data_IF_314009271208
#
_entry.id   IF_314009271208
#
_cell.length_a   1.000
_cell.length_b   1.000
_cell.length_c   1.000
_cell.angle_alpha   90.00
_cell.angle_beta   90.00
_cell.angle_gamma   90.00
#
_symmetry.space_group_name_H-M   'P 1'
#
loop_
_entity.id
_entity.type
_entity.pdbx_description
1 polymer ?
#
# COMPACT_ATOMS: atom_id res chain seq x y z
N UNK A 1 9.77 -9.97 -15.20
CA UNK A 1 9.10 -9.47 -14.35
C UNK A 1 9.16 -9.88 -13.00
N UNK A 2 8.51 -9.30 -11.85
CA UNK A 2 7.94 -9.94 -10.88
C UNK A 2 6.71 -10.70 -11.03
N UNK A 3 6.21 -11.62 -10.25
CA UNK A 3 4.90 -12.38 -10.22
C UNK A 3 3.77 -11.39 -9.39
N UNK A 4 2.93 -11.08 -9.92
CA UNK A 4 1.89 -10.03 -9.24
C UNK A 4 1.26 -11.10 -8.76
N UNK A 5 0.49 -11.35 -7.25
CA UNK A 5 -0.53 -11.90 -6.41
C UNK A 5 -1.12 -10.73 -5.60
N UNK A 6 -2.43 -9.99 -6.79
CA UNK A 6 -3.28 -9.44 -6.05
C UNK A 6 -4.29 -10.27 -4.94
N UNK A 7 -4.67 -9.75 -3.56
CA UNK A 7 -5.78 -10.36 -3.10
C UNK A 7 -6.72 -8.95 -2.23
N UNK A 8 -7.86 -9.40 -2.97
CA UNK A 8 -9.17 -8.52 -2.62
C UNK A 8 -10.25 -9.02 -2.00
N UNK A 9 -11.22 -8.62 -1.64
CA UNK A 9 -12.27 -8.73 -0.62
C UNK A 9 -13.82 -8.96 -1.82
N UNK A 10 -13.51 -8.25 -2.89
CA UNK A 10 -14.76 -7.89 -3.82
C UNK A 10 -14.29 -8.39 -5.22
N UNK A 11 -13.26 -8.14 -5.44
CA UNK A 11 -13.10 -8.32 -6.63
C UNK A 11 -12.03 -10.14 -7.00
N UNK A 12 -12.99 -10.61 -7.95
CA UNK A 12 -12.27 -12.05 -8.52
C UNK A 12 -11.07 -12.26 -9.25
N UNK A 13 -11.83 -11.27 -10.33
CA UNK A 13 -10.73 -11.25 -11.55
C UNK A 13 -10.41 -9.78 -12.04
N UNK A 14 -9.50 -9.16 -12.61
CA UNK A 14 -9.37 -7.56 -13.24
C UNK A 14 -8.90 -8.07 -14.36
N UNK A 15 -9.03 -7.06 -15.00
CA UNK A 15 -8.42 -6.78 -16.41
C UNK A 15 -7.66 -5.34 -16.62
N UNK A 16 -6.66 -4.92 -16.03
CA UNK A 16 -5.39 -4.31 -16.39
C UNK A 16 -5.05 -3.67 -17.71
N UNK A 17 -5.78 -2.61 -18.16
CA UNK A 17 -5.24 -2.10 -19.20
C UNK A 17 -4.41 -0.46 -19.34
N UNK A 18 -3.32 -0.43 -19.20
CA UNK A 18 -2.12 0.47 -19.57
C UNK A 18 -1.82 1.29 -20.55
N UNK A 19 -2.35 2.24 -21.11
CA UNK A 19 -1.98 3.02 -21.77
C UNK A 19 -0.48 3.77 -21.83
N UNK A 20 0.12 3.05 -23.11
CA UNK A 20 1.53 3.82 -22.81
C UNK A 20 1.97 5.08 -24.12
N UNK A 21 2.17 6.14 -22.95
CA UNK A 21 2.27 7.31 -23.85
C UNK A 21 2.94 7.35 -24.22
N UNK A 22 3.97 6.74 -24.63
CA UNK A 22 5.04 7.15 -25.67
C UNK A 22 5.43 6.51 -26.76
N UNK A 23 4.82 5.41 -26.90
CA UNK A 23 5.12 4.09 -27.34
C UNK A 23 3.58 4.08 -28.32
N UNK A 24 3.22 4.82 -29.87
CA UNK A 24 2.17 4.97 -30.66
C UNK A 24 0.73 4.60 -30.03
N UNK A 25 0.76 5.10 -29.00
CA UNK A 25 -1.14 4.91 -27.96
C UNK A 25 -0.92 3.17 -28.09
N UNK A 26 0.03 2.14 -27.68
CA UNK A 26 -0.11 1.09 -27.23
C UNK A 26 -0.69 0.34 -26.18
N UNK A 27 -1.54 0.15 -26.09
CA UNK A 27 -2.23 -0.54 -24.70
C UNK A 27 -1.89 -1.97 -24.39
N UNK A 28 -1.21 -1.85 -22.96
CA UNK A 28 -0.87 -3.24 -22.59
C UNK A 28 -2.00 -3.46 -21.52
N UNK A 29 -2.55 -4.79 -21.90
CA UNK A 29 -3.79 -5.39 -21.11
C UNK A 29 -3.49 -6.81 -20.43
N UNK A 30 -3.52 -7.12 -19.01
CA UNK A 30 -3.03 -7.68 -18.09
C UNK A 30 -4.14 -8.62 -17.49
N UNK A 31 -4.44 -9.45 -17.47
CA UNK A 31 -5.32 -10.05 -16.74
C UNK A 31 -5.17 -10.85 -15.58
N UNK A 32 -5.48 -10.36 -14.12
CA UNK A 32 -5.20 -10.99 -13.25
C UNK A 32 -6.35 -11.16 -12.28
N UNK A 33 -6.09 -12.78 -11.79
CA UNK A 33 -6.78 -13.43 -10.81
C UNK A 33 -6.52 -12.74 -8.92
N UNK A 34 -7.22 -12.52 -8.45
CA UNK A 34 -7.06 -12.30 -6.76
C UNK A 34 -7.13 -13.82 -5.97
N UNK A 35 -6.13 -13.71 -5.41
CA UNK A 35 -5.98 -14.71 -4.36
C UNK A 35 -6.32 -14.57 -3.02
N UNK A 36 -6.15 -15.44 -2.00
CA UNK A 36 -6.78 -15.39 -0.68
C UNK A 36 -5.85 -14.71 -0.03
N UNK A 37 -5.97 -13.90 0.69
CA UNK A 37 -4.97 -12.96 1.95
C UNK A 37 -3.71 -13.96 2.45
N UNK A 38 -4.19 -15.32 2.32
CA UNK A 38 -3.37 -16.39 3.18
C UNK A 38 -2.51 -17.07 2.28
N UNK A 39 -2.96 -17.21 1.07
CA UNK A 39 -1.70 -17.14 -0.24
C UNK A 39 -0.93 -16.36 -0.30
N UNK A 40 -1.59 -14.84 -0.53
CA UNK A 40 -0.09 -13.47 -0.55
C UNK A 40 0.67 -13.24 0.35
N UNK A 41 0.07 -14.10 2.00
CA UNK A 41 1.16 -13.93 2.75
C UNK A 41 1.80 -14.85 2.70
N UNK A 42 1.60 -16.25 2.61
CA UNK A 42 2.65 -17.38 2.41
C UNK A 42 3.38 -17.53 1.22
N UNK A 43 3.37 -16.84 0.44
CA UNK A 43 4.13 -16.92 -1.28
C UNK A 43 4.49 -15.44 -1.96
N UNK A 44 4.39 -14.16 -0.76
CA UNK A 44 4.85 -13.16 -0.98
C UNK A 44 6.63 -12.66 -0.80
N UNK A 45 7.27 -12.45 -1.33
CA UNK A 45 8.80 -12.16 -1.00
C UNK A 45 8.61 -10.74 -0.73
N UNK A 46 7.50 -9.68 -1.41
CA UNK A 46 7.70 -8.38 -1.14
C UNK A 46 5.73 -7.85 -1.13
N UNK A 47 5.26 -7.14 -0.16
CA UNK A 47 3.63 -7.20 -0.26
C UNK A 47 3.77 -5.44 0.31
N UNK A 48 3.02 -5.16 -0.67
CA UNK A 48 2.01 -3.41 -0.47
C UNK A 48 1.10 -3.56 -0.51
N UNK A 49 0.27 -3.03 0.63
CA UNK A 49 -0.57 -2.59 1.30
C UNK A 49 -1.36 -0.96 0.43
N UNK A 50 -2.42 -1.34 -0.48
CA UNK A 50 -3.67 -0.38 -1.07
C UNK A 50 -4.63 -0.25 -0.44
N UNK A 51 -5.05 -0.62 0.65
CA UNK A 51 -6.84 -0.53 1.44
C UNK A 51 -6.99 0.03 2.28
N UNK A 52 -8.30 0.77 2.44
CA UNK A 52 -8.57 1.72 3.70
C UNK A 52 -8.52 0.98 4.69
N UNK A 53 -8.01 1.85 5.88
CA UNK A 53 -7.76 1.61 6.98
C UNK A 53 -9.12 1.61 7.68
N UNK A 54 -9.88 0.39 8.52
CA UNK A 54 -11.52 0.02 8.89
C UNK A 54 -11.34 1.06 10.28
N UNK A 55 -9.92 1.37 11.14
CA UNK A 55 -10.07 1.71 12.67
C UNK A 55 -9.61 1.14 13.54
N UNK A 56 -10.27 -0.02 13.44
CA UNK A 56 -10.33 -1.48 14.43
C UNK A 56 -8.97 -1.73 14.53
N UNK A 57 -8.59 -2.41 13.75
CA UNK A 57 -6.99 -3.26 14.25
C UNK A 57 -6.77 -3.30 12.93
N UNK A 58 -5.39 -3.18 13.10
CA UNK A 58 -3.87 -3.66 12.12
C UNK A 58 -4.77 -4.71 11.35
N UNK A 59 -4.64 -4.49 9.58
CA UNK A 59 -4.76 -5.92 8.73
C UNK A 59 -3.65 -6.71 8.81
N UNK A 60 -2.37 -6.07 9.14
CA UNK A 60 -0.82 -6.84 9.12
C UNK A 60 -0.49 -7.01 10.60
N UNK A 61 -1.29 -7.73 11.52
CA UNK A 61 -0.80 -7.89 12.58
C UNK A 61 -0.09 -8.79 12.93
N UNK A 62 0.41 -9.20 14.19
CA UNK A 62 1.59 -10.09 14.62
C UNK A 62 1.00 -11.63 13.91
N UNK A 63 0.33 -12.03 13.79
CA UNK A 63 -0.76 -13.25 13.72
C UNK A 63 -0.21 -13.28 11.66
N UNK A 64 -0.67 -12.32 11.17
CA UNK A 64 -0.82 -12.01 10.24
C UNK A 64 1.45 -12.06 9.38
N UNK A 65 1.58 -11.42 10.23
CA UNK A 65 3.56 -11.49 9.67
C UNK A 65 3.89 -12.76 10.25
N UNK A 66 3.29 -13.09 11.23
CA UNK A 66 3.82 -14.77 11.49
C UNK A 66 3.82 -15.71 9.95
N UNK A 67 3.00 -15.40 9.62
CA UNK A 67 2.62 -16.56 8.11
C UNK A 67 3.13 -16.27 7.26
N UNK A 68 3.40 -14.67 6.71
CA UNK A 68 4.68 -14.37 5.59
C UNK A 68 5.89 -15.32 5.85
N UNK A 69 6.91 -15.05 4.44
CA UNK A 69 8.10 -15.70 4.16
C UNK A 69 8.84 -15.17 5.22
N UNK A 70 9.85 -15.79 5.91
CA UNK A 70 11.45 -15.14 7.05
C UNK A 70 11.56 -14.31 5.25
N UNK A 71 12.28 -13.21 5.97
CA UNK A 71 12.72 -12.16 5.14
C UNK A 71 12.05 -11.08 4.19
N UNK A 72 10.68 -11.12 4.36
CA UNK A 72 9.56 -10.58 3.56
C UNK A 72 9.78 -9.07 3.72
N UNK A 73 9.69 -7.91 2.67
CA UNK A 73 9.76 -6.77 2.92
C UNK A 73 8.31 -6.58 2.40
N UNK A 74 7.58 -5.22 3.28
CA UNK A 74 6.38 -4.65 3.80
C UNK A 74 6.25 -3.54 3.63
N UNK A 75 5.39 -3.22 2.37
CA UNK A 75 5.37 -1.65 1.85
C UNK A 75 4.14 -0.95 2.11
N UNK A 76 3.55 0.29 2.57
CA UNK A 76 2.69 1.15 3.16
C UNK A 76 2.69 2.32 2.61
N UNK A 77 1.71 2.77 1.13
CA UNK A 77 1.32 3.86 1.53
C UNK A 77 -0.13 4.25 1.07
N UNK A 78 -0.98 3.00 2.08
CA UNK A 78 -2.24 3.36 2.13
C UNK A 78 -2.79 4.61 3.05
N UNK A 79 -2.65 3.51 4.38
CA UNK A 79 -2.91 4.73 5.82
C UNK A 79 -1.62 3.97 6.88
N UNK A 80 -1.16 4.87 7.95
CA UNK A 80 -1.32 4.11 8.88
C UNK A 80 -1.88 3.71 9.57
N UNK A 81 -1.55 2.30 10.69
CA UNK A 81 -2.13 1.64 11.35
C UNK A 81 -2.76 0.26 10.48
N UNK A 82 -2.35 0.64 9.49
CA UNK A 82 -2.94 -0.93 8.04
C UNK A 82 -1.86 -2.22 8.93
N UNK A 83 -0.46 -1.26 8.96
CA UNK A 83 0.10 -2.49 9.64
C UNK A 83 0.79 -2.15 11.04
N UNK A 84 0.59 -3.11 11.92
CA UNK A 84 0.83 -2.89 13.78
C UNK A 84 2.23 -2.78 13.44
N UNK A 85 2.43 -1.25 14.19
CA UNK A 85 3.72 -0.86 14.29
C UNK A 85 4.83 -1.30 15.47
N UNK A 86 4.03 -1.85 16.26
CA UNK A 86 4.13 -3.00 17.18
C UNK A 86 4.76 -4.70 16.55
N UNK A 87 4.29 -4.97 16.35
CA UNK A 87 4.37 -6.04 15.71
C UNK A 87 5.73 -6.03 14.04
N UNK A 88 5.40 -5.11 13.30
CA UNK A 88 6.45 -4.62 12.83
C UNK A 88 7.70 -4.31 13.21
N UNK A 89 7.87 -3.90 14.30
CA UNK A 89 9.36 -3.78 15.01
C UNK A 89 9.41 -4.72 15.39
N UNK A 90 8.74 -5.49 16.13
CA UNK A 90 9.02 -7.17 16.57
C UNK A 90 9.86 -8.24 15.25
N UNK A 91 8.82 -7.97 14.07
CA UNK A 91 9.58 -8.67 13.29
C UNK A 91 10.66 -8.30 12.78
N UNK A 92 11.41 -6.84 12.34
CA UNK A 92 12.51 -6.48 11.97
C UNK A 92 13.29 -6.54 12.81
N UNK A 93 13.26 -6.40 14.25
CA UNK A 93 14.49 -6.94 15.23
C UNK A 93 14.39 -8.27 15.22
N UNK A 94 13.56 -9.36 14.86
CA UNK A 94 13.73 -11.03 14.94
C UNK A 94 14.28 -11.36 13.34
N UNK A 95 14.81 -10.27 12.08
CA UNK A 95 14.37 -10.86 11.13
C UNK A 95 13.70 -10.88 10.02
N UNK A 96 12.34 -11.55 10.58
CA UNK A 96 11.16 -11.88 10.61
C UNK A 96 10.74 -11.11 8.96
N UNK A 97 10.62 -10.02 9.16
CA UNK A 97 10.52 -8.63 7.76
C UNK A 97 11.95 -8.13 7.72
N UNK A 98 12.92 -8.33 6.87
CA UNK A 98 14.12 -7.95 6.21
C UNK A 98 14.13 -5.92 6.29
N UNK A 99 13.00 -5.64 6.11
CA UNK A 99 12.92 -4.14 5.96
C UNK A 99 11.81 -3.84 5.35
N UNK A 100 11.25 -2.43 5.69
CA UNK A 100 9.72 -1.97 5.59
C UNK A 100 10.35 -0.77 5.18
N UNK A 101 9.06 -0.38 3.72
CA UNK A 101 8.96 0.93 3.57
C UNK A 101 7.75 1.54 3.59
N UNK A 102 7.50 2.70 4.71
CA UNK A 102 6.29 3.71 5.15
C UNK A 102 6.38 4.53 4.83
N UNK A 103 5.01 4.88 3.67
CA UNK A 103 5.17 6.75 3.55
C UNK A 103 4.18 7.01 4.63
N UNK A 104 3.35 6.47 5.57
CA UNK A 104 2.46 6.75 6.58
C UNK A 104 2.48 6.07 7.70
N UNK A 105 1.64 6.33 9.04
CA UNK A 105 2.58 6.44 10.24
C UNK A 105 1.34 6.13 10.85
N UNK A 106 1.13 5.33 12.16
CA UNK A 106 0.18 5.83 12.57
C UNK A 106 0.65 7.14 13.94
N UNK A 107 -0.75 8.06 14.71
CA UNK A 107 -0.10 9.23 14.84
C UNK A 107 0.62 10.73 14.34
N UNK A 108 0.36 10.52 12.98
CA UNK A 108 0.71 11.36 11.90
C UNK A 108 0.14 13.06 12.84
N UNK A 109 1.10 14.30 12.44
CA UNK A 109 2.81 13.91 12.00
C UNK A 109 3.31 13.50 13.16
N UNK A 110 3.23 12.87 14.11
CA UNK A 110 4.32 12.80 15.38
C UNK A 110 4.72 11.32 15.08
N UNK A 111 5.47 10.23 14.25
CA UNK A 111 5.62 8.99 13.72
C UNK A 111 6.28 8.49 15.51
N UNK A 112 6.30 7.12 15.63
CA UNK A 112 6.75 6.51 16.27
C UNK A 112 8.57 6.32 16.43
N UNK A 113 9.43 6.94 16.63
CA UNK A 113 10.54 7.42 17.04
C UNK A 113 11.38 6.09 16.35
N UNK A 114 10.84 5.05 17.38
CA UNK A 114 11.50 3.53 16.88
C UNK A 114 11.56 3.14 15.79
N UNK A 115 10.50 3.21 14.69
CA UNK A 115 10.35 3.24 13.44
C UNK A 115 11.36 3.89 12.90
N UNK A 116 11.22 5.40 12.93
CA UNK A 116 12.04 6.67 12.17
C UNK A 116 13.58 6.25 12.44
N UNK A 117 14.21 5.48 13.47
CA UNK A 117 15.45 5.25 13.53
C UNK A 117 15.82 3.95 12.96
N UNK A 118 15.45 2.78 12.70
CA UNK A 118 15.39 1.61 12.55
C UNK A 118 16.24 1.62 11.37
N UNK A 119 17.51 0.82 10.83
CA UNK A 119 17.98 0.75 9.88
C UNK A 119 17.89 0.41 8.90
N UNK A 120 16.51 -0.62 8.79
CA UNK A 120 15.97 -1.68 7.74
C UNK A 120 14.98 -1.29 7.44
N UNK A 121 14.61 0.08 7.59
CA UNK A 121 13.21 1.32 7.38
C UNK A 121 13.56 2.26 5.79
N UNK A 122 13.16 2.33 4.66
CA UNK A 122 12.80 3.59 3.85
C UNK A 122 11.64 4.26 4.16
N UNK A 123 11.64 5.40 4.63
CA UNK A 123 10.42 6.53 5.16
C UNK A 123 10.49 7.40 3.97
N UNK A 124 9.06 7.97 4.31
CA UNK A 124 9.04 9.25 3.32
C UNK A 124 7.74 9.81 4.38
N UNK A 125 7.68 11.51 4.37
CA UNK A 125 6.85 11.90 4.90
C UNK A 125 4.89 12.05 4.49
N UNK A 126 4.42 11.19 4.15
CA UNK A 126 2.90 11.40 3.57
C UNK A 126 2.93 12.03 1.56
N UNK A 127 4.05 11.58 1.12
CA UNK A 127 4.32 12.27 -0.18
C UNK A 127 3.43 11.72 -0.99
N UNK A 128 3.19 10.34 -1.20
CA UNK A 128 2.52 9.69 -1.95
C UNK A 128 1.38 10.29 -3.39
N UNK A 129 0.84 11.35 -2.68
CA UNK A 129 -0.15 12.22 -3.54
C UNK A 129 0.58 13.56 -3.84
N UNK A 130 1.80 13.98 -3.63
CA UNK A 130 2.31 15.34 -3.53
C UNK A 130 3.04 15.68 -4.84
N UNK A 131 2.42 15.46 -5.85
CA UNK A 131 2.94 15.40 -7.38
C UNK A 131 1.86 17.11 -7.72
N UNK A 132 2.41 17.79 -8.73
CA UNK A 132 1.75 19.18 -9.13
C UNK A 132 0.72 18.27 -10.46
N UNK A 133 0.91 17.14 -11.14
CA UNK A 133 -0.17 16.70 -11.62
C UNK A 133 -1.36 16.02 -10.82
N UNK A 134 -1.08 15.29 -9.36
CA UNK A 134 -1.95 14.75 -8.87
C UNK A 134 -2.62 15.74 -8.02
N UNK A 135 -1.90 17.05 -7.88
CA UNK A 135 -2.29 17.92 -7.22
C UNK A 135 -3.12 18.69 -7.42
N UNK A 136 -3.13 18.86 -8.75
CA UNK A 136 -4.06 19.42 -10.34
C UNK A 136 -5.64 18.79 -10.20
N UNK A 137 -5.01 17.36 -10.43
CA UNK A 137 -6.73 16.35 -10.58
C UNK A 137 -7.07 16.64 -9.52
N UNK A 138 -6.91 16.50 -8.19
CA UNK A 138 -7.48 16.47 -7.37
C UNK A 138 -8.46 18.27 -7.13
N UNK A 139 -7.55 18.92 -6.84
CA UNK A 139 -8.37 20.51 -7.34
C UNK A 139 -9.23 20.31 -8.47
N UNK A 140 -9.28 19.90 -9.65
CA UNK A 140 -10.07 19.99 -10.99
C UNK A 140 -11.73 18.97 -10.25
N UNK A 141 -11.56 17.75 -9.97
CA UNK A 141 -12.08 16.97 -9.32
C UNK A 141 -13.30 17.47 -8.56
N UNK A 142 -12.64 17.98 -7.29
CA UNK A 142 -13.21 18.86 -6.35
C UNK A 142 -13.73 20.02 -6.80
N UNK A 143 -13.74 20.73 -7.50
CA UNK A 143 -14.04 21.77 -8.45
C UNK A 143 -15.31 21.31 -9.21
N UNK A 144 -15.19 20.33 -9.90
CA UNK A 144 -16.57 19.77 -10.69
C UNK A 144 -17.39 18.88 -9.90
N UNK A 145 -16.92 18.54 -8.99
CA UNK A 145 -18.16 17.92 -7.54
C UNK A 145 -19.07 19.21 -6.93
N UNK A 146 -18.07 20.16 -6.78
CA UNK A 146 -18.77 21.31 -5.70
C UNK A 146 -20.07 22.20 -7.04
N UNK A 147 -19.59 22.20 -7.97
CA UNK A 147 -20.68 22.90 -9.37
C UNK A 147 -21.42 21.80 -9.65
N UNK A 148 -21.72 20.23 -9.49
CA UNK A 148 -22.77 19.36 -9.66
C UNK A 148 -23.58 18.96 -8.64
N UNK A 149 -22.94 19.73 -7.39
CA UNK A 149 -23.86 19.98 -6.29
C UNK A 149 -24.58 20.96 -6.42
N UNK A 150 -24.34 22.29 -6.58
CA UNK A 150 -25.17 23.79 -6.95
C UNK A 150 -25.87 23.92 -8.45
N UNK A 151 -25.78 23.25 -9.40
CA UNK A 151 -26.34 23.00 -10.76
C UNK A 151 -27.63 22.62 -10.47
N UNK A 152 -28.24 22.34 -9.92
CA UNK A 152 -29.86 21.71 -9.52
C UNK A 152 -30.76 22.60 -9.34
#
# INVERSE_FOLDING_TARGET
GMKVLPADLYVDEVEISIELFEINQASVSVKLKTVSLDLLLAESDYISVHVPFSGERPLLGRQEINKMKDGVILVNTARGGIIGEDALLEALNSGKVRGAALDVFNGEPSPNQALLTHPNMSLSPHIGAATDEAQSNIGKELADQIIAFFDK
#
